data_IF_604951449655
#
_entry.id   IF_604951449655
#
_cell.length_a   1.000
_cell.length_b   1.000
_cell.length_c   1.000
_cell.angle_alpha   90.00
_cell.angle_beta   90.00
_cell.angle_gamma   90.00
#
_symmetry.space_group_name_H-M   'P 1'
#
loop_
_entity.id
_entity.type
_entity.pdbx_description
1 polymer ?
#
# COMPACT_ATOMS: atom_id res chain seq x y z
N UNK A 1 49.47 -40.49 -27.41
CA UNK A 1 49.93 -40.27 -26.19
C UNK A 1 50.81 -39.09 -26.14
N UNK A 2 50.98 -38.03 -25.59
CA UNK A 2 51.77 -37.53 -23.93
C UNK A 2 50.06 -37.28 -23.55
N UNK A 3 49.76 -36.69 -22.39
CA UNK A 3 49.23 -35.90 -21.12
C UNK A 3 49.93 -34.53 -20.67
N UNK A 4 49.10 -33.43 -20.85
CA UNK A 4 49.98 -32.46 -20.72
C UNK A 4 49.17 -31.96 -19.03
N UNK A 5 49.87 -32.11 -18.11
CA UNK A 5 49.56 -31.35 -16.69
C UNK A 5 49.64 -30.26 -16.92
N UNK A 6 48.32 -29.54 -16.51
CA UNK A 6 48.15 -28.02 -16.07
C UNK A 6 48.20 -27.68 -14.95
N UNK A 7 49.67 -26.94 -14.47
CA UNK A 7 49.62 -26.50 -13.24
C UNK A 7 49.02 -25.33 -12.42
N UNK A 8 47.99 -25.37 -11.56
CA UNK A 8 47.46 -24.17 -10.97
C UNK A 8 48.52 -23.62 -10.45
N UNK A 9 48.21 -21.93 -10.66
CA UNK A 9 48.97 -21.02 -10.12
C UNK A 9 48.60 -21.13 -8.30
N UNK A 10 49.48 -20.40 -7.47
CA UNK A 10 49.01 -20.33 -6.25
C UNK A 10 49.11 -19.04 -5.48
N UNK A 11 47.46 -18.82 -5.36
CA UNK A 11 47.61 -16.96 -5.50
C UNK A 11 47.94 -17.45 -3.59
N UNK A 12 48.63 -16.00 -3.12
CA UNK A 12 49.61 -16.00 -2.23
C UNK A 12 47.90 -15.15 -1.21
N UNK A 13 48.21 -15.69 0.15
CA UNK A 13 46.91 -14.63 0.80
C UNK A 13 47.92 -13.22 1.42
N UNK A 14 47.53 -12.21 1.29
CA UNK A 14 47.64 -11.09 1.42
C UNK A 14 47.57 -10.71 3.20
N UNK A 15 48.09 -10.55 4.32
CA UNK A 15 47.65 -10.87 5.62
C UNK A 15 46.66 -9.11 5.66
N UNK A 16 45.68 -9.70 6.65
CA UNK A 16 44.77 -8.51 6.98
C UNK A 16 45.20 -7.47 7.79
N UNK A 17 45.42 -5.70 6.95
CA UNK A 17 46.23 -4.54 8.12
C UNK A 17 44.79 -4.29 9.28
N UNK A 18 45.67 -4.48 10.25
CA UNK A 18 44.79 -3.90 11.40
C UNK A 18 44.96 -2.79 10.87
N UNK A 19 43.78 -2.21 11.27
CA UNK A 19 43.43 -0.90 11.44
C UNK A 19 42.89 -0.42 12.82
N UNK A 20 43.28 1.23 12.75
CA UNK A 20 43.37 1.28 14.14
C UNK A 20 41.97 2.16 14.53
N UNK A 21 41.73 2.44 15.54
CA UNK A 21 40.53 2.49 16.24
C UNK A 21 40.35 4.28 16.09
N UNK A 22 39.16 4.33 15.26
CA UNK A 22 38.30 5.86 14.75
C UNK A 22 37.67 6.02 16.46
N UNK A 23 38.18 7.32 16.74
CA UNK A 23 37.83 8.01 17.72
C UNK A 23 36.24 8.05 18.19
N UNK A 24 35.77 8.55 18.95
CA UNK A 24 34.03 8.58 18.80
C UNK A 24 33.50 9.72 18.18
N UNK A 25 32.92 10.38 17.35
CA UNK A 25 32.67 11.21 17.06
C UNK A 25 31.30 11.59 17.83
N UNK A 26 31.41 12.76 18.45
CA UNK A 26 30.30 13.37 19.03
C UNK A 26 28.98 13.02 18.36
N UNK A 27 28.31 12.56 18.71
CA UNK A 27 26.48 12.61 18.24
C UNK A 27 26.23 13.83 18.81
N UNK A 28 26.30 15.31 17.98
CA UNK A 28 25.62 16.62 18.04
C UNK A 28 24.07 15.89 17.61
N UNK A 29 22.98 15.74 19.21
CA UNK A 29 21.93 15.74 18.85
C UNK A 29 21.64 16.86 18.94
N UNK A 30 21.41 17.51 17.83
CA UNK A 30 19.96 18.50 17.30
C UNK A 30 18.69 18.26 17.76
N UNK A 31 18.46 19.10 18.69
CA UNK A 31 16.93 18.66 19.48
C UNK A 31 16.25 19.59 18.23
N UNK A 32 15.42 18.53 17.71
CA UNK A 32 14.18 19.63 16.76
C UNK A 32 13.20 19.63 17.48
N UNK A 33 13.67 21.08 18.14
CA UNK A 33 12.25 21.87 18.57
C UNK A 33 11.14 21.44 17.17
N UNK A 34 10.29 20.71 18.21
CA UNK A 34 8.69 20.54 17.50
C UNK A 34 7.75 21.84 17.29
N UNK A 35 7.82 22.26 16.31
CA UNK A 35 6.96 23.18 16.13
C UNK A 35 5.48 22.93 16.79
N UNK A 36 4.41 23.69 17.53
CA UNK A 36 3.30 23.51 17.97
C UNK A 36 2.89 22.52 16.92
N UNK A 37 2.55 21.23 17.10
CA UNK A 37 1.50 21.03 16.25
C UNK A 37 0.12 21.15 16.02
N UNK A 38 0.24 21.74 15.21
CA UNK A 38 -1.33 22.24 14.65
C UNK A 38 -2.22 21.37 14.10
N UNK A 39 -3.05 21.26 14.92
CA UNK A 39 -3.92 20.06 14.78
C UNK A 39 -4.40 19.82 13.29
N UNK A 40 -4.02 19.20 12.50
CA UNK A 40 -4.12 18.82 11.22
C UNK A 40 -5.38 17.54 11.24
N UNK A 41 -6.50 18.13 10.96
CA UNK A 41 -7.64 17.65 10.56
C UNK A 41 -7.31 16.65 9.13
N UNK A 42 -7.57 15.89 9.33
CA UNK A 42 -7.30 14.70 7.93
C UNK A 42 -8.64 14.17 8.19
N UNK A 43 -9.68 14.22 6.59
CA UNK A 43 -10.51 13.22 6.05
C UNK A 43 -9.79 12.10 5.55
N UNK A 44 -10.19 10.60 6.12
CA UNK A 44 -9.98 9.77 5.54
C UNK A 44 -10.93 8.72 4.74
N UNK A 45 -10.72 8.97 3.82
CA UNK A 45 -11.95 8.01 2.72
C UNK A 45 -11.23 6.51 2.92
N UNK A 46 -12.13 5.90 2.85
CA UNK A 46 -11.78 4.08 2.40
C UNK A 46 -12.92 3.85 1.49
N UNK A 47 -12.08 3.35 0.14
CA UNK A 47 -13.30 3.10 -1.21
C UNK A 47 -13.25 1.62 -1.13
N UNK A 48 -14.04 0.92 -1.39
CA UNK A 48 -14.53 -0.36 -1.29
C UNK A 48 -14.83 -0.95 -2.35
N UNK A 49 -14.66 -2.33 -3.40
CA UNK A 49 -15.63 -2.62 -4.40
C UNK A 49 -15.18 -3.83 -4.78
N UNK A 50 -15.85 -4.61 -4.82
CA UNK A 50 -15.65 -6.33 -5.62
C UNK A 50 -14.45 -6.24 -7.00
N UNK A 51 -14.77 -5.05 -8.07
CA UNK A 51 -14.18 -4.69 -8.96
C UNK A 51 -12.68 -3.97 -9.01
N UNK A 52 -11.80 -4.01 -9.48
CA UNK A 52 -10.60 -2.93 -9.38
C UNK A 52 -10.81 -2.09 -10.24
N UNK A 53 -11.74 -1.95 -11.57
CA UNK A 53 -11.35 -1.20 -12.73
C UNK A 53 -12.74 0.04 -11.86
N UNK A 54 -13.36 -0.29 -11.83
CA UNK A 54 -14.91 0.77 -11.12
C UNK A 54 -14.28 1.04 -10.15
N UNK A 55 -13.94 0.62 -8.79
CA UNK A 55 -12.90 1.09 -7.92
C UNK A 55 -11.33 2.22 -8.45
N UNK A 56 -10.80 2.33 -9.13
CA UNK A 56 -9.88 3.02 -9.43
C UNK A 56 -10.64 4.05 -10.53
N UNK A 57 -11.45 4.21 -11.35
CA UNK A 57 -12.47 5.17 -11.70
C UNK A 57 -13.04 6.05 -11.12
N UNK A 58 -13.75 5.43 -9.80
CA UNK A 58 -14.09 5.99 -8.70
C UNK A 58 -13.35 6.86 -7.88
N UNK A 59 -12.13 6.17 -7.00
CA UNK A 59 -10.93 6.96 -6.99
C UNK A 59 -10.25 8.27 -7.86
N UNK A 60 -10.46 7.81 -9.27
CA UNK A 60 -10.41 9.37 -9.82
C UNK A 60 -11.57 10.59 -9.63
N UNK A 61 -12.20 10.25 -10.02
CA UNK A 61 -13.19 11.12 -9.73
C UNK A 61 -13.51 11.41 -8.18
N UNK A 62 -13.29 10.91 -7.21
CA UNK A 62 -12.69 11.77 -6.26
C UNK A 62 -11.56 12.64 -6.02
N UNK A 63 -10.13 11.73 -6.01
CA UNK A 63 -9.52 13.07 -6.84
C UNK A 63 -9.41 14.36 -7.63
N UNK A 64 -9.69 13.83 -8.93
CA UNK A 64 -10.38 15.41 -9.53
C UNK A 64 -11.67 16.41 -8.95
N UNK A 65 -12.13 15.38 -7.94
CA UNK A 65 -13.10 16.96 -7.42
C UNK A 65 -12.16 17.03 -6.24
N UNK A 66 -11.57 16.63 -5.06
CA UNK A 66 -10.67 17.09 -4.12
C UNK A 66 -9.88 18.08 -5.10
N UNK A 67 -9.47 17.58 -6.06
CA UNK A 67 -8.57 19.08 -6.86
C UNK A 67 -9.44 20.37 -7.17
N UNK A 68 -10.47 20.22 -7.69
CA UNK A 68 -11.37 21.34 -8.17
C UNK A 68 -11.37 22.32 -7.04
N UNK A 69 -11.34 21.92 -5.63
CA UNK A 69 -11.22 22.60 -4.42
C UNK A 69 -9.74 22.96 -3.22
N UNK A 70 -8.61 22.73 -4.58
CA UNK A 70 -7.82 22.95 -3.99
C UNK A 70 -6.80 22.05 -2.81
N UNK A 71 -8.06 21.03 -2.28
CA UNK A 71 -7.47 20.24 -1.35
C UNK A 71 -5.90 19.52 -1.24
N UNK A 72 -5.36 19.43 -0.39
CA UNK A 72 -4.17 18.55 -0.58
C UNK A 72 -4.40 16.77 -0.16
N UNK A 73 -4.42 16.25 -1.52
CA UNK A 73 -4.83 14.95 -1.69
C UNK A 73 -3.35 14.08 -1.17
N UNK A 74 -3.16 13.36 -0.05
CA UNK A 74 -2.07 12.21 -0.14
C UNK A 74 -2.87 11.26 -0.42
N UNK A 75 -1.89 10.99 -1.69
CA UNK A 75 -2.51 9.67 -3.12
C UNK A 75 -3.09 8.30 -2.60
N UNK A 76 -3.95 7.53 -3.11
CA UNK A 76 -4.79 6.48 -3.48
C UNK A 76 -3.69 5.53 -2.58
N UNK A 77 -3.66 5.04 -1.65
CA UNK A 77 -3.23 4.13 -1.41
C UNK A 77 -3.63 2.68 -1.32
N UNK A 78 -2.93 1.54 -2.12
CA UNK A 78 -3.68 0.43 -2.36
C UNK A 78 -3.65 -0.49 -0.51
N UNK A 79 -5.03 -0.92 -0.18
CA UNK A 79 -4.74 -1.76 0.81
C UNK A 79 -5.15 -2.91 0.75
N UNK A 80 -4.43 -3.64 1.48
CA UNK A 80 -4.76 -5.51 1.22
C UNK A 80 -5.46 -6.06 0.69
N UNK A 81 -6.12 -6.57 -0.39
CA UNK A 81 -7.15 -6.94 -1.17
C UNK A 81 -7.62 -7.80 -0.53
N UNK A 82 -9.07 -8.04 0.43
CA UNK A 82 -10.10 -9.18 1.31
C UNK A 82 -10.16 -10.06 0.64
N UNK A 83 -9.87 -11.10 0.26
CA UNK A 83 -9.94 -12.40 -0.38
C UNK A 83 -11.04 -13.67 0.89
N UNK A 84 -12.15 -13.89 0.59
CA UNK A 84 -13.41 -14.92 1.03
C UNK A 84 -13.58 -16.28 0.41
N UNK A 85 -12.92 -17.21 0.93
CA UNK A 85 -13.12 -18.61 0.12
C UNK A 85 -14.05 -19.66 0.54
N UNK A 86 -14.86 -20.38 -0.36
CA UNK A 86 -15.73 -21.07 -0.03
C UNK A 86 -15.63 -22.23 -0.48
N UNK A 87 -15.95 -23.68 -0.20
CA UNK A 87 -15.52 -24.76 -0.65
C UNK A 87 -17.22 -25.46 -0.38
N UNK A 88 -17.71 -25.83 -1.16
CA UNK A 88 -18.97 -26.48 -1.74
C UNK A 88 -18.83 -28.26 -2.04
N UNK A 89 -19.42 -28.85 -1.43
CA UNK A 89 -19.28 -29.78 -1.55
C UNK A 89 -20.15 -30.25 -3.39
N UNK A 90 -19.79 -30.41 -4.65
CA UNK A 90 -20.55 -31.53 -5.65
C UNK A 90 -21.68 -32.58 -5.15
N UNK A 91 -22.13 -32.69 -6.24
CA UNK A 91 -23.29 -33.84 -6.44
C UNK A 91 -22.82 -35.01 -5.17
N UNK A 92 -23.28 -35.32 -4.34
CA UNK A 92 -22.91 -36.74 -3.48
C UNK A 92 -22.76 -38.43 -4.17
N UNK A 93 -23.60 -38.92 -5.10
CA UNK A 93 -23.53 -39.70 -5.98
C UNK A 93 -21.99 -39.99 -7.01
N UNK A 94 -21.68 -39.18 -8.11
CA UNK A 94 -21.10 -39.56 -8.72
C UNK A 94 -19.34 -38.82 -8.28
N UNK A 95 -19.85 -37.63 -7.70
CA UNK A 95 -18.68 -36.55 -7.23
C UNK A 95 -18.49 -36.69 -5.66
N UNK A 96 -18.25 -37.57 -5.27
CA UNK A 96 -18.26 -37.64 -3.47
C UNK A 96 -16.65 -36.85 -3.27
N UNK A 97 -15.87 -36.56 -3.46
CA UNK A 97 -14.58 -36.21 -3.66
C UNK A 97 -14.74 -34.87 -4.05
N UNK A 98 -15.05 -34.59 -5.34
CA UNK A 98 -15.19 -33.30 -5.97
C UNK A 98 -15.97 -32.18 -4.99
N UNK A 99 -14.69 -31.04 -5.23
CA UNK A 99 -15.67 -29.82 -4.64
C UNK A 99 -15.39 -28.77 -5.54
N UNK A 100 -16.65 -27.76 -5.46
CA UNK A 100 -16.14 -26.59 -5.79
C UNK A 100 -15.92 -25.37 -5.28
N UNK A 101 -15.11 -24.55 -5.60
CA UNK A 101 -14.77 -23.32 -4.86
C UNK A 101 -15.40 -22.28 -5.65
N UNK A 102 -15.68 -21.16 -4.62
CA UNK A 102 -16.02 -20.01 -5.02
C UNK A 102 -14.93 -19.14 -3.94
N UNK A 103 -14.64 -18.06 -4.69
CA UNK A 103 -13.97 -17.04 -4.06
C UNK A 103 -14.68 -15.28 -4.37
N UNK A 104 -14.70 -15.02 -3.31
CA UNK A 104 -15.00 -12.93 -3.34
C UNK A 104 -13.96 -12.63 -3.23
N UNK A 105 -13.50 -11.36 -4.02
CA UNK A 105 -12.39 -10.45 -3.68
C UNK A 105 -12.65 -9.15 -3.29
N UNK A 106 -12.39 -8.38 -2.49
CA UNK A 106 -13.22 -6.88 -1.99
C UNK A 106 -11.77 -6.09 -2.22
N UNK A 107 -11.44 -5.19 -3.18
CA UNK A 107 -10.42 -4.17 -3.29
C UNK A 107 -11.06 -3.12 -2.34
N UNK A 108 -9.62 -2.24 -2.07
CA UNK A 108 -9.46 -1.41 -1.25
C UNK A 108 -8.95 -0.47 -1.50
N UNK A 109 -8.83 0.46 -1.34
CA UNK A 109 -8.18 2.04 -1.21
C UNK A 109 -8.40 2.95 -0.27
N UNK A 110 -7.16 3.68 -0.29
CA UNK A 110 -7.12 4.68 1.29
C UNK A 110 -6.75 6.29 0.55
N UNK A 111 -7.79 7.22 0.79
CA UNK A 111 -7.21 8.70 0.36
C UNK A 111 -7.44 9.26 1.55
N UNK A 112 -6.49 10.22 1.92
CA UNK A 112 -6.47 11.44 2.73
C UNK A 112 -6.00 12.40 2.72
N UNK A 113 -7.52 13.28 2.53
CA UNK A 113 -7.31 15.11 2.39
C UNK A 113 -7.33 15.41 3.85
N UNK A 114 -5.71 16.40 3.70
CA UNK A 114 -5.46 17.36 4.42
C UNK A 114 -6.35 18.48 4.68
N UNK A 115 -6.99 18.82 5.54
CA UNK A 115 -7.36 20.44 6.16
C UNK A 115 -8.73 20.21 5.11
N UNK A 116 -9.73 19.38 5.05
CA UNK A 116 -10.79 19.58 3.97
C UNK A 116 -11.72 20.28 4.63
N UNK A 117 -11.94 21.50 3.55
CA UNK A 117 -12.83 22.72 3.76
C UNK A 117 -14.04 22.00 3.65
N UNK A 118 -15.29 22.97 4.10
CA UNK A 118 -16.53 22.23 4.31
C UNK A 118 -17.46 22.15 2.94
N UNK A 119 -16.77 22.91 2.23
CA UNK A 119 -17.05 22.93 0.30
C UNK A 119 -16.72 21.78 -0.16
N UNK A 120 -15.27 20.89 0.23
CA UNK A 120 -14.83 19.67 -0.11
C UNK A 120 -15.78 18.36 0.15
N UNK A 121 -15.99 18.84 1.57
CA UNK A 121 -16.82 17.82 2.22
C UNK A 121 -18.35 17.81 1.41
N UNK A 122 -18.84 18.93 1.56
CA UNK A 122 -20.24 18.54 0.34
C UNK A 122 -20.16 18.50 -0.68
N UNK A 123 -19.09 18.46 -1.64
CA UNK A 123 -18.98 18.22 -2.90
C UNK A 123 -18.89 16.64 -2.73
N UNK A 124 -17.67 16.31 -1.76
CA UNK A 124 -17.69 14.56 -1.76
C UNK A 124 -18.70 13.60 -1.34
N UNK A 125 -20.00 14.46 -0.60
CA UNK A 125 -20.93 14.12 -0.40
C UNK A 125 -21.96 13.86 -1.40
N UNK A 126 -21.92 14.75 -2.69
CA UNK A 126 -23.11 14.91 -4.06
C UNK A 126 -22.16 14.05 -4.66
N UNK A 127 -21.02 13.55 -4.31
CA UNK A 127 -20.68 12.59 -5.86
C UNK A 127 -21.28 11.45 -5.95
N UNK A 128 -21.91 11.69 -7.48
CA UNK A 128 -22.32 10.50 -7.75
C UNK A 128 -21.51 9.44 -8.02
N UNK A 129 -21.38 8.30 -7.60
CA UNK A 129 -20.65 6.62 -7.83
C UNK A 129 -21.39 6.05 -8.15
N UNK A 130 -20.40 5.06 -9.27
CA UNK A 130 -20.98 3.86 -10.07
C UNK A 130 -21.73 2.78 -8.46
N UNK A 131 -22.58 2.22 -9.20
CA UNK A 131 -23.23 0.71 -8.22
C UNK A 131 -22.10 -0.23 -8.10
N UNK A 132 -21.76 -0.69 -6.80
CA UNK A 132 -20.66 -1.61 -6.63
C UNK A 132 -19.97 -1.17 -5.44
N UNK A 133 -20.11 0.40 -4.95
CA UNK A 133 -18.49 1.06 -4.42
C UNK A 133 -19.38 1.36 -3.37
N UNK A 134 -18.68 1.01 -2.32
CA UNK A 134 -18.84 1.39 -0.86
C UNK A 134 -17.84 2.66 -0.43
N UNK A 135 -18.22 3.50 0.25
CA UNK A 135 -17.25 4.28 0.72
C UNK A 135 -17.71 4.72 1.88
N UNK A 136 -16.40 4.72 3.36
CA UNK A 136 -16.08 5.18 3.96
C UNK A 136 -15.67 6.36 4.87
N UNK A 137 -15.81 6.58 5.05
CA UNK A 137 -15.42 8.62 5.39
C UNK A 137 -15.51 8.75 7.32
N UNK A 138 -13.92 9.09 7.06
CA UNK A 138 -13.55 9.22 8.59
C UNK A 138 -13.14 10.16 8.75
N UNK A 139 -13.23 11.05 9.76
CA UNK A 139 -12.38 12.47 10.11
C UNK A 139 -11.70 12.19 11.47
N UNK A 140 -10.19 12.35 11.29
CA UNK A 140 -8.87 11.80 12.48
C UNK A 140 -7.73 12.65 12.70
#
# INVERSE_FOLDING_TARGET
>A
MPTATATKPKVKRAAPKVAAPKAPRARVVTKKVAAPALVEHKLRIRVRAYEHKILDLSVKQIMDTAARFDAIVVGPVPLPTEIKRWTVNRSTFVHKDAREQFEMRIHKRLIDIMNPSQKVVEALTNLNLPSGVTIDVKMV
#
